data_IF_638814079664
#
_entry.id   IF_638814079664
#
_cell.length_a   1.000
_cell.length_b   1.000
_cell.length_c   1.000
_cell.angle_alpha   90.00
_cell.angle_beta   90.00
_cell.angle_gamma   90.00
#
_symmetry.space_group_name_H-M   'P 1'
#
loop_
_entity.id
_entity.type
_entity.pdbx_description
1 polymer ?
#
# COMPACT_ATOMS: atom_id res chain seq x y z
N UNK A 1 30.91 6.19 0.14
CA UNK A 1 29.79 5.77 1.21
C UNK A 1 28.60 5.18 0.20
N UNK A 2 27.46 4.59 0.22
CA UNK A 2 26.90 4.35 -0.69
C UNK A 2 25.62 5.36 -0.59
N UNK A 3 25.28 5.78 -1.86
CA UNK A 3 24.14 6.77 -1.77
C UNK A 3 23.15 6.93 -0.85
N UNK A 4 22.75 7.24 0.38
CA UNK A 4 21.60 7.29 1.08
C UNK A 4 20.45 7.80 0.55
N UNK A 5 20.32 8.30 -0.61
CA UNK A 5 19.27 8.77 -1.26
C UNK A 5 18.97 7.53 -2.55
N UNK A 6 19.73 7.16 -2.75
CA UNK A 6 18.58 5.85 -3.57
C UNK A 6 18.43 4.63 -2.60
N UNK A 7 19.22 4.58 -1.63
CA UNK A 7 18.65 3.64 -0.62
C UNK A 7 16.87 3.41 -0.35
N UNK A 8 16.73 5.05 0.27
CA UNK A 8 15.67 5.67 0.47
C UNK A 8 14.43 5.52 -0.72
N UNK A 9 15.14 5.37 -2.32
CA UNK A 9 14.26 5.83 -3.12
C UNK A 9 13.91 4.17 -3.36
N UNK A 10 14.71 2.79 -2.70
CA UNK A 10 14.38 1.41 -2.75
C UNK A 10 12.83 0.78 -3.04
N UNK A 11 12.49 1.34 -4.30
CA UNK A 11 11.16 0.50 -4.44
C UNK A 11 11.54 -0.75 -4.69
N UNK A 12 10.79 -1.27 -3.32
CA UNK A 12 10.11 -2.85 -3.28
C UNK A 12 9.32 -3.42 -4.06
N UNK A 13 8.81 -4.25 -4.86
CA UNK A 13 7.79 -5.13 -5.65
C UNK A 13 6.40 -4.30 -4.83
N UNK A 14 6.44 -4.75 -3.45
CA UNK A 14 5.38 -4.41 -2.76
C UNK A 14 5.14 -3.17 -2.52
N UNK A 15 5.66 -2.31 -3.23
CA UNK A 15 5.48 -0.56 -3.11
C UNK A 15 4.27 -0.93 -4.33
N UNK A 16 4.55 -1.48 -5.37
CA UNK A 16 3.78 -1.28 -6.65
C UNK A 16 2.25 -1.82 -6.53
N UNK A 17 2.53 -2.99 -5.65
CA UNK A 17 1.15 -3.79 -5.23
C UNK A 17 0.48 -2.83 -4.60
N UNK A 18 0.90 -2.28 -3.37
CA UNK A 18 0.45 -1.10 -2.67
C UNK A 18 -0.54 0.15 -3.24
N UNK A 19 0.65 0.44 -4.68
CA UNK A 19 -0.13 1.70 -5.22
C UNK A 19 -1.20 1.44 -6.01
N UNK A 20 -1.17 -0.46 -6.68
CA UNK A 20 -2.31 -0.68 -7.30
C UNK A 20 -3.52 -0.64 -6.65
N UNK A 21 -3.72 -1.43 -5.06
CA UNK A 21 -4.76 -1.25 -4.20
C UNK A 21 -5.01 0.46 -4.09
N UNK A 22 -4.16 1.25 -3.67
CA UNK A 22 -4.99 2.64 -3.68
C UNK A 22 -5.17 3.46 -4.88
N UNK A 23 -4.87 3.09 -6.22
CA UNK A 23 -5.50 3.54 -7.16
C UNK A 23 -6.77 2.78 -7.34
N UNK A 24 -7.44 1.56 -6.98
CA UNK A 24 -9.11 1.18 -6.94
C UNK A 24 -10.01 1.96 -6.16
N UNK A 25 -9.04 2.78 -5.63
CA UNK A 25 -10.16 3.62 -4.83
C UNK A 25 -10.34 4.77 -5.66
N UNK A 26 -9.52 5.51 -6.37
CA UNK A 26 -9.97 6.64 -7.53
C UNK A 26 -11.25 6.39 -7.98
N UNK A 27 -11.91 5.24 -8.67
CA UNK A 27 -13.00 5.52 -9.36
C UNK A 27 -14.40 4.91 -8.28
N UNK A 28 -13.66 4.80 -7.18
CA UNK A 28 -15.16 4.36 -6.57
C UNK A 28 -15.99 5.78 -6.01
N UNK A 29 -15.55 7.12 -5.66
CA UNK A 29 -16.52 7.77 -5.84
C UNK A 29 -17.55 8.22 -7.03
N UNK A 30 -16.77 7.65 -8.26
CA UNK A 30 -17.61 7.77 -9.69
C UNK A 30 -18.06 6.94 -9.81
N UNK A 31 -18.71 5.71 -9.36
CA UNK A 31 -19.65 4.66 -9.46
C UNK A 31 -20.74 4.86 -9.21
N UNK A 32 -21.96 4.43 -9.69
CA UNK A 32 -23.29 4.69 -8.99
C UNK A 32 -23.75 3.63 -8.30
N UNK A 33 -23.26 2.28 -8.38
CA UNK A 33 -23.45 0.98 -8.16
C UNK A 33 -22.47 0.40 -6.90
N UNK A 34 -23.51 1.02 -5.99
CA UNK A 34 -22.55 0.17 -4.56
C UNK A 34 -21.91 -1.35 -4.46
N UNK A 35 -22.21 -2.40 -4.92
CA UNK A 35 -22.15 -4.09 -5.30
C UNK A 35 -20.36 -3.50 -5.99
N UNK A 36 -20.17 -2.82 -7.08
CA UNK A 36 -19.16 -2.66 -7.69
C UNK A 36 -18.21 -1.74 -6.92
N UNK A 37 -18.52 -0.84 -6.11
CA UNK A 37 -17.76 -0.27 -5.05
C UNK A 37 -17.46 -0.94 -3.91
N UNK A 38 -17.81 -1.36 -3.59
CA UNK A 38 -17.81 -2.95 -2.65
C UNK A 38 -16.57 -3.48 -2.81
N UNK A 39 -16.94 -4.50 -3.88
CA UNK A 39 -15.94 -5.28 -4.82
C UNK A 39 -14.55 -4.60 -5.04
N UNK A 40 -14.62 -3.29 -5.39
CA UNK A 40 -13.19 -2.59 -5.64
C UNK A 40 -12.70 -2.61 -4.29
N UNK A 41 -13.34 -1.76 -2.86
CA UNK A 41 -12.57 -1.44 -1.90
C UNK A 41 -12.03 -3.11 -1.16
N UNK A 42 -12.49 -4.16 -1.64
CA UNK A 42 -12.18 -5.02 -1.19
C UNK A 42 -11.27 -5.92 -1.42
N UNK A 43 -11.21 -5.71 -2.94
CA UNK A 43 -10.07 -6.07 -3.98
C UNK A 43 -8.82 -4.72 -3.37
N UNK A 44 -8.92 -3.81 -3.59
CA UNK A 44 -7.80 -2.91 -2.81
C UNK A 44 -7.30 -3.67 -1.60
N UNK A 45 -8.34 -3.21 -0.78
CA UNK A 45 -8.04 -4.47 0.58
C UNK A 45 -6.67 -5.15 0.53
N UNK A 46 -7.07 -6.64 0.11
CA UNK A 46 -6.45 -7.34 -0.25
C UNK A 46 -5.09 -7.29 -0.79
N UNK A 47 -5.01 -6.46 -1.83
CA UNK A 47 -3.73 -6.14 -2.47
C UNK A 47 -2.83 -5.34 -0.90
N UNK A 48 -3.54 -4.42 -0.94
CA UNK A 48 -2.72 -3.79 0.76
C UNK A 48 -2.42 -4.94 1.56
N UNK A 49 -3.23 -5.88 1.74
CA UNK A 49 -2.59 -6.90 3.05
C UNK A 49 -1.27 -7.67 2.40
N UNK A 50 -1.84 -8.20 1.36
CA UNK A 50 -0.34 -8.73 0.23
C UNK A 50 0.95 -7.64 -0.08
N UNK A 51 0.59 -7.08 0.23
CA UNK A 51 1.73 -5.73 0.19
C UNK A 51 2.44 -5.52 1.55
N UNK A 52 1.61 -5.73 2.81
CA UNK A 52 2.19 -6.04 3.64
C UNK A 52 3.12 -7.16 4.04
N UNK A 53 2.40 -8.32 3.85
CA UNK A 53 3.16 -9.59 4.06
C UNK A 53 4.58 -9.63 3.05
N UNK A 54 4.30 -8.82 2.24
CA UNK A 54 6.00 -9.48 1.21
C UNK A 54 6.40 -8.15 1.37
N UNK A 55 6.26 -6.53 1.82
CA UNK A 55 6.98 -5.43 2.06
C UNK A 55 7.48 -5.56 3.59
N UNK A 56 7.33 -5.77 4.62
CA UNK A 56 7.47 -6.51 5.58
C UNK A 56 8.74 -7.07 5.76
N UNK A 57 9.28 -8.13 4.94
CA UNK A 57 9.96 -8.84 4.72
C UNK A 57 11.32 -8.24 4.10
N UNK A 58 12.17 -8.74 5.33
CA UNK A 58 13.33 -7.99 5.42
C UNK A 58 14.26 -7.85 4.32
N UNK A 59 15.11 -6.59 3.68
CA UNK A 59 15.20 -7.18 2.05
C UNK A 59 17.38 -6.73 2.55
N UNK A 60 17.93 -7.53 2.18
CA UNK A 60 19.26 -7.53 2.50
C UNK A 60 19.89 -6.55 1.56
N UNK A 61 19.49 -6.08 0.66
CA UNK A 61 19.84 -4.69 -0.21
C UNK A 61 19.36 -3.18 0.35
N UNK A 62 18.76 -3.36 1.77
CA UNK A 62 18.32 -2.22 2.19
C UNK A 62 18.83 -2.52 3.85
N UNK A 63 19.37 -0.93 4.09
CA UNK A 63 20.13 -0.85 5.84
C UNK A 63 18.59 -1.37 6.58
N UNK A 64 19.35 -1.48 7.53
CA UNK A 64 18.36 -2.06 9.02
C UNK A 64 17.18 -0.93 9.63
N UNK A 65 17.62 0.58 9.09
CA UNK A 65 16.56 1.20 9.30
C UNK A 65 15.47 1.46 8.65
N UNK A 66 16.04 1.49 6.87
CA UNK A 66 15.22 1.64 6.08
C UNK A 66 14.29 -0.04 6.35
N UNK A 67 14.68 -1.52 6.52
CA UNK A 67 13.82 -2.11 6.69
C UNK A 67 12.95 -1.99 7.89
N UNK A 68 13.33 -1.57 8.72
CA UNK A 68 12.66 -0.95 10.22
C UNK A 68 11.29 0.08 9.30
N UNK A 69 11.52 0.77 8.44
CA UNK A 69 10.91 2.13 8.44
C UNK A 69 9.69 1.21 7.74
N UNK A 70 9.95 0.70 6.79
CA UNK A 70 8.94 0.02 5.35
C UNK A 70 8.18 -0.99 6.46
N UNK A 71 8.68 -1.91 7.87
CA UNK A 71 8.09 -2.82 8.54
C UNK A 71 6.69 -2.06 8.88
N UNK A 72 6.72 -0.38 9.54
CA UNK A 72 5.64 -0.16 9.99
C UNK A 72 5.21 0.84 8.91
N UNK A 73 5.78 1.34 7.71
CA UNK A 73 4.97 1.66 6.78
C UNK A 73 4.09 1.43 5.94
N UNK A 74 4.04 -0.13 5.97
CA UNK A 74 3.17 -0.72 4.67
C UNK A 74 1.69 -0.84 5.50
N UNK A 75 2.06 -1.60 7.39
CA UNK A 75 0.62 -1.36 7.68
C UNK A 75 -0.24 -0.41 7.89
N UNK A 76 0.79 0.90 8.39
CA UNK A 76 -0.09 2.25 8.35
C UNK A 76 -0.76 2.80 6.93
N UNK A 77 0.01 2.60 5.28
CA UNK A 77 -0.57 2.38 4.70
C UNK A 77 -1.99 1.55 4.07
N UNK A 78 -2.22 0.72 4.77
CA UNK A 78 -3.12 0.08 4.90
C UNK A 78 -4.17 0.43 5.92
N UNK A 79 -3.86 0.73 7.08
CA UNK A 79 -4.75 1.97 7.67
C UNK A 79 -5.36 3.11 7.02
N UNK A 80 -4.59 3.64 6.45
CA UNK A 80 -4.78 4.49 5.36
C UNK A 80 -5.71 4.85 4.46
N UNK A 81 -5.45 3.22 3.49
CA UNK A 81 -6.44 2.58 2.95
C UNK A 81 -7.98 3.06 3.12
N UNK A 82 -7.86 1.94 4.47
CA UNK A 82 -9.10 1.89 4.91
C UNK A 82 -9.69 2.79 5.22
N UNK A 83 -9.09 3.64 5.81
CA UNK A 83 -9.75 5.53 6.21
C UNK A 83 -10.28 6.32 4.57
N UNK A 84 -9.35 5.68 3.73
CA UNK A 84 -9.92 6.34 2.90
C UNK A 84 -10.85 5.81 2.14
N UNK A 85 -11.00 4.64 1.93
CA UNK A 85 -12.44 3.85 1.12
C UNK A 85 -13.88 4.42 2.07
N UNK A 86 -13.11 4.24 3.84
CA UNK A 86 -14.30 4.64 4.40
C UNK A 86 -15.00 6.10 3.71
N UNK A 87 -14.28 6.98 3.72
CA UNK A 87 -14.45 8.66 3.04
C UNK A 87 -15.02 8.52 1.71
N UNK A 88 -14.84 7.37 1.13
CA UNK A 88 -15.78 7.56 -0.27
C UNK A 88 -16.72 6.89 -0.46
N UNK A 89 -17.44 6.39 0.60
CA UNK A 89 -18.43 5.78 1.19
C UNK A 89 -19.60 6.95 1.84
N UNK A 90 -18.85 7.60 2.46
CA UNK A 90 -19.57 9.13 2.94
C UNK A 90 -19.80 9.97 2.67
#
# INVERSE_FOLDING_TARGET
MKDSTKEWLGIKPADFIMYAGFILLIPVKLLDSNDIKILLVIIGLLLCILSCKIGMVGNSKLSNFNNWVKKVAYPVCSLLYVFLAYLSFT
#
